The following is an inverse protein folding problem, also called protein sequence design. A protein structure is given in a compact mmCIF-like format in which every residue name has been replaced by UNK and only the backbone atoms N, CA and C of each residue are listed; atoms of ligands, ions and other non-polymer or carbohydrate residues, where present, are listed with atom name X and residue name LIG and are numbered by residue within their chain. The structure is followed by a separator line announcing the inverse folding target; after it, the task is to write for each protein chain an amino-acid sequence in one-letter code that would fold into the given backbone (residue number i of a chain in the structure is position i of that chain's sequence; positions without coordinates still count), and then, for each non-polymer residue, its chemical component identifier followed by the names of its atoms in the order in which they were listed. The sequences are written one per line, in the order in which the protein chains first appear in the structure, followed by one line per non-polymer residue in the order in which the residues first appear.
data_IF_124166604312
#
_entry.id   IF_124166604312
#
_cell.length_a   1.000
_cell.length_b   1.000
_cell.length_c   1.000
_cell.angle_alpha   90.00
_cell.angle_beta   90.00
_cell.angle_gamma   90.00
#
_symmetry.space_group_name_H-M   'P 1'
#
loop_
_entity.id
_entity.type
_entity.pdbx_description
1 polymer ?
#
# COMPACT_ATOMS: atom_id res chain seq x y z
N UNK A 1 3.10 -19.79 -1.12
CA UNK A 1 2.52 -18.98 0.27
C UNK A 1 1.65 -20.24 1.12
N UNK A 2 1.59 -20.14 2.08
CA UNK A 2 0.60 -20.95 3.37
C UNK A 2 -0.57 -21.33 2.70
N UNK A 3 -1.30 -20.78 1.78
CA UNK A 3 -2.95 -21.25 1.14
C UNK A 3 -1.95 -22.50 0.08
N UNK A 4 -1.30 -21.69 -0.88
CA UNK A 4 -0.85 -23.28 -2.18
C UNK A 4 -0.59 -24.13 -1.35
N UNK A 5 0.82 -24.22 -0.33
CA UNK A 5 1.25 -25.42 0.28
C UNK A 5 -0.25 -26.18 1.10
N UNK A 6 -1.22 -25.73 1.61
CA UNK A 6 -2.17 -26.22 2.00
C UNK A 6 -2.82 -27.30 1.26
N UNK A 7 -3.64 -26.31 0.17
CA UNK A 7 -4.21 -26.98 -0.71
C UNK A 7 -3.28 -28.79 -1.60
N UNK A 8 -1.75 -28.29 -1.79
CA UNK A 8 -0.96 -28.77 -2.48
C UNK A 8 -0.96 -30.67 -1.25
N UNK A 9 -1.15 -30.32 0.16
CA UNK A 9 -1.36 -31.09 1.04
C UNK A 9 -2.26 -31.80 1.77
N UNK A 10 -3.88 -31.44 0.88
CA UNK A 10 -5.35 -31.53 1.26
C UNK A 10 -5.52 -30.64 2.58
N UNK A 11 -4.86 -30.20 3.24
CA UNK A 11 -4.72 -29.50 4.43
C UNK A 11 -6.25 -28.42 4.34
N UNK A 12 -7.53 -28.71 4.92
CA UNK A 12 -8.33 -28.28 5.16
C UNK A 12 -8.90 -27.29 5.92
N UNK A 13 -8.64 -28.04 6.92
CA UNK A 13 -8.71 -26.65 8.44
C UNK A 13 -8.39 -25.06 8.99
N UNK A 14 -7.68 -24.85 7.40
CA UNK A 14 -7.24 -23.53 7.41
C UNK A 14 -8.06 -22.57 6.75
N UNK A 15 -8.41 -21.55 6.92
CA UNK A 15 -9.31 -20.24 6.30
C UNK A 15 -7.95 -18.95 6.20
N UNK A 16 -8.68 -18.15 5.17
CA UNK A 16 -7.96 -16.10 5.43
C UNK A 16 -9.01 -15.89 4.93
N UNK A 17 -9.25 -14.58 6.13
CA UNK A 17 -9.78 -13.13 5.59
C UNK A 17 -9.03 -12.26 4.68
N UNK A 18 -9.38 -12.55 3.49
CA UNK A 18 -8.21 -11.57 2.54
C UNK A 18 -8.93 -10.47 2.33
N UNK A 19 -7.88 -9.23 3.38
CA UNK A 19 -7.85 -7.90 3.66
C UNK A 19 -7.09 -7.30 2.68
N UNK A 20 -6.36 -7.96 1.93
CA UNK A 20 -5.13 -7.62 1.33
C UNK A 20 -5.43 -6.00 0.10
N UNK A 21 -4.43 -5.34 0.67
CA UNK A 21 -4.38 -3.88 -0.31
C UNK A 21 -3.21 -4.51 -1.23
N UNK A 22 -3.26 -3.22 -2.34
CA UNK A 22 -2.20 -3.51 -3.22
C UNK A 22 -1.78 -1.83 -3.68
N UNK A 23 -0.12 -1.57 -3.12
CA UNK A 23 -0.25 -0.37 -3.41
C UNK A 23 -0.74 0.71 -4.70
N UNK A 24 0.13 0.19 -5.75
CA UNK A 24 0.01 0.74 -6.74
C UNK A 24 -1.40 1.09 -7.56
N UNK A 25 -2.55 0.85 -7.22
CA UNK A 25 -3.53 1.66 -7.55
C UNK A 25 -3.74 2.84 -6.77
N UNK A 26 -3.38 2.87 -5.31
CA UNK A 26 -3.85 3.61 -4.76
C UNK A 26 -2.98 4.81 -4.74
N UNK A 27 -1.53 4.85 -5.32
CA UNK A 27 -0.35 5.94 -5.64
C UNK A 27 -1.10 6.38 -7.53
N UNK A 28 -1.69 5.53 -8.25
CA UNK A 28 -2.12 6.17 -9.41
C UNK A 28 -3.29 7.09 -8.73
N UNK A 29 -4.29 6.62 -7.92
CA UNK A 29 -4.96 7.72 -7.53
C UNK A 29 -5.17 8.68 -6.63
N UNK A 30 -3.63 9.06 -5.67
CA UNK A 30 -3.66 9.69 -5.38
C UNK A 30 -2.80 10.86 -6.59
N UNK A 31 -2.27 10.47 -7.30
CA UNK A 31 -1.64 10.99 -8.49
C UNK A 31 -2.51 11.92 -9.30
N UNK A 32 -3.77 11.30 -9.69
CA UNK A 32 -4.61 11.68 -10.16
C UNK A 32 -5.60 12.77 -9.64
N UNK A 33 -5.51 13.11 -8.20
CA UNK A 33 -6.13 13.83 -7.64
C UNK A 33 -5.44 15.31 -7.82
N UNK A 34 -6.78 16.30 -8.33
CA UNK A 34 -6.08 17.37 -8.29
C UNK A 34 -5.89 18.06 -7.32
N UNK A 35 -6.25 17.81 -6.27
CA UNK A 35 -5.44 18.68 -4.94
C UNK A 35 -4.34 18.19 -4.39
N UNK A 36 -3.44 17.10 -5.02
CA UNK A 36 -2.49 16.92 -4.42
C UNK A 36 -1.27 17.76 -4.35
N UNK A 37 -0.87 18.01 -3.22
CA UNK A 37 0.29 18.28 -2.70
C UNK A 37 1.61 18.17 -2.10
N UNK A 38 1.89 17.21 -2.88
CA UNK A 38 3.31 15.94 -2.33
C UNK A 38 3.88 16.00 -3.72
N UNK A 39 5.13 16.53 -3.41
CA UNK A 39 6.48 16.10 -4.57
C UNK A 39 6.90 14.90 -3.83
N UNK A 40 6.94 14.52 -3.26
CA UNK A 40 8.08 13.28 -3.35
C UNK A 40 7.27 11.94 -2.27
N UNK A 41 7.62 10.81 -3.08
CA UNK A 41 7.36 9.52 -1.67
C UNK A 41 8.55 8.66 -1.54
N UNK A 42 8.42 8.31 0.17
CA UNK A 42 9.12 7.30 0.56
C UNK A 42 8.79 5.53 0.16
N UNK A 43 8.82 5.22 -0.53
CA UNK A 43 8.19 3.99 -1.05
C UNK A 43 8.64 2.76 0.17
N UNK A 44 7.65 1.49 0.30
CA UNK A 44 8.21 1.06 1.45
C UNK A 44 8.99 -0.22 0.83
N UNK A 45 10.22 -0.29 1.57
CA UNK A 45 10.82 -1.53 0.86
C UNK A 45 10.67 -2.86 0.96
N UNK A 46 10.03 -3.69 2.30
CA UNK A 46 9.73 -4.41 2.71
C UNK A 46 8.78 -5.20 1.60
N UNK A 47 7.73 -4.24 0.83
CA UNK A 47 6.63 -4.39 0.13
C UNK A 47 7.60 -4.42 -1.23
N UNK A 48 8.96 -3.30 -1.96
CA UNK A 48 9.43 -3.82 -2.91
C UNK A 48 10.58 -4.78 -2.77
N UNK A 49 10.83 -6.05 -2.27
CA UNK A 49 11.37 -7.06 -1.92
C UNK A 49 10.56 -8.04 -3.31
N UNK A 50 9.22 -7.64 -3.08
CA UNK A 50 8.48 -8.23 -3.72
C UNK A 50 7.83 -7.89 -5.21
N UNK A 51 7.47 -6.91 -5.13
CA UNK A 51 6.73 -6.11 -6.26
C UNK A 51 8.14 -5.17 -7.23
N UNK A 52 9.25 -4.96 -6.82
CA UNK A 52 10.32 -4.27 -7.33
C UNK A 52 9.93 -3.01 -7.71
N UNK A 53 11.18 -2.32 -8.50
CA UNK A 53 10.85 -0.56 -9.33
C UNK A 53 9.50 -0.56 -10.04
N UNK A 54 9.48 -1.82 -10.10
CA UNK A 54 8.33 -1.49 -11.68
C UNK A 54 6.67 -1.04 -10.85
N UNK A 55 6.42 -1.32 -9.80
CA UNK A 55 5.60 -0.88 -9.12
C UNK A 55 5.19 0.48 -8.83
N UNK A 56 6.03 1.43 -9.09
CA UNK A 56 6.32 3.22 -8.58
C UNK A 56 6.37 3.78 -10.03
N UNK A 57 6.95 3.17 -10.95
CA UNK A 57 7.52 3.65 -12.06
C UNK A 57 6.07 5.19 -12.63
N UNK A 58 5.54 5.02 -12.27
CA UNK A 58 3.77 6.42 -12.27
C UNK A 58 4.55 7.83 -11.59
N UNK A 59 4.98 7.37 -10.35
CA UNK A 59 5.61 8.31 -9.68
C UNK A 59 6.39 9.51 -10.17
N UNK A 60 8.09 9.00 -10.94
CA UNK A 60 8.41 10.26 -11.50
C UNK A 60 7.66 10.29 -12.97
N UNK A 61 7.19 9.43 -13.74
CA UNK A 61 5.92 9.82 -14.78
C UNK A 61 5.26 11.09 -14.62
N UNK A 62 4.95 11.26 -13.30
CA UNK A 62 4.15 12.61 -12.96
C UNK A 62 4.71 13.96 -12.26
N UNK A 63 6.27 13.60 -12.34
CA UNK A 63 6.77 14.62 -11.63
C UNK A 63 7.12 14.84 -10.19
N UNK A 64 7.04 13.94 -9.64
CA UNK A 64 7.23 13.35 -8.41
C UNK A 64 8.50 12.70 -8.01
N UNK A 65 9.58 12.85 -7.01
CA UNK A 65 10.10 11.71 -6.37
C UNK A 65 10.00 10.53 -5.89
N UNK A 66 11.01 9.36 -6.56
CA UNK A 66 10.51 8.72 -5.62
C UNK A 66 11.70 7.76 -4.96
N UNK A 67 11.63 7.39 -3.67
CA UNK A 67 12.65 6.52 -3.14
C UNK A 67 12.32 5.01 -2.78
N UNK A 68 12.91 4.02 -2.89
CA UNK A 68 12.64 2.84 -2.10
C UNK A 68 13.49 2.74 -0.82
N UNK A 69 12.69 2.74 0.51
CA UNK A 69 13.89 2.95 1.74
C UNK A 69 13.59 1.47 2.59
N UNK A 70 14.57 1.41 3.33
CA UNK A 70 14.28 0.77 4.41
C UNK A 70 13.76 1.00 6.06
N UNK A 71 13.81 1.23 6.70
CA UNK A 71 13.06 1.42 8.06
C UNK A 71 13.68 1.82 9.43
N UNK A 72 14.89 2.03 8.93
CA UNK A 72 16.02 1.97 9.87
C UNK A 72 16.22 3.87 10.49
N UNK A 73 16.07 4.50 11.04
CA UNK A 73 16.54 5.81 10.81
C UNK A 73 17.44 6.39 10.29
N UNK A 74 18.57 5.86 9.60
CA UNK A 74 19.52 6.24 8.67
C UNK A 74 19.09 5.52 7.06
N UNK A 75 18.40 4.67 7.09
CA UNK A 75 17.29 4.56 5.66
C UNK A 75 16.77 5.21 5.26
N UNK A 76 15.87 6.05 6.34
CA UNK A 76 14.56 7.12 6.26
C UNK A 76 15.60 8.55 5.50
N UNK A 77 16.60 8.75 6.85
CA UNK A 77 17.31 10.07 6.21
C UNK A 77 18.16 9.60 4.89
N UNK A 78 18.53 8.84 4.53
CA UNK A 78 19.68 8.58 3.32
C UNK A 78 18.32 8.78 2.29
N UNK A 79 16.90 8.33 1.83
CA UNK A 79 16.09 8.19 1.31
C UNK A 79 15.49 9.51 1.20
N UNK A 80 15.44 10.55 2.24
CA UNK A 80 15.16 11.93 2.31
C UNK A 80 16.19 12.58 1.30
N UNK A 81 17.34 12.11 2.16
CA UNK A 81 18.96 12.41 1.17
C UNK A 81 18.60 12.46 -0.48
N UNK A 82 18.18 11.82 -0.70
CA UNK A 82 17.93 11.17 -2.35
C UNK A 82 16.93 11.69 -2.67
N UNK A 83 15.80 11.90 -2.58
CA UNK A 83 14.91 12.59 -2.76
C UNK A 83 15.18 13.96 -2.83
N UNK A 84 15.74 14.80 -2.02
CA UNK A 84 16.01 15.68 -1.97
C UNK A 84 16.78 16.27 -3.60
N UNK A 85 17.71 15.37 -3.69
CA UNK A 85 18.72 14.79 -4.51
C UNK A 85 17.82 15.21 -6.09
N UNK A 86 16.93 14.87 -5.71
CA UNK A 86 15.69 14.43 -7.37
C UNK A 86 15.29 15.76 -7.41
N UNK A 87 14.91 16.08 -6.61
CA UNK A 87 14.05 17.48 -6.80
C UNK A 87 14.73 18.55 -7.05
N UNK A 88 16.10 18.78 -6.53
CA UNK A 88 17.55 19.90 -6.34
C UNK A 88 17.41 20.01 -8.14
N UNK A 89 17.55 18.76 -8.74
CA UNK A 89 18.38 18.46 -10.22
C UNK A 89 16.58 18.72 -10.76
N UNK A 90 15.83 18.44 -10.88
CA UNK A 90 14.67 18.06 -11.56
C UNK A 90 14.73 16.75 -12.51
N UNK A 91 15.39 15.48 -11.99
CA UNK A 91 14.99 14.42 -12.36
C UNK A 91 14.89 13.29 -11.50
N UNK A 92 13.61 13.18 -12.07
CA UNK A 92 12.77 11.68 -10.99
C UNK A 92 13.04 10.53 -11.52
N UNK A 93 12.92 9.88 -11.07
CA UNK A 93 13.02 8.47 -11.10
C UNK A 93 13.05 7.35 -10.08
N UNK A 94 12.55 6.24 -9.99
CA UNK A 94 12.77 5.31 -8.79
C UNK A 94 13.84 5.19 -8.30
N UNK A 95 14.42 5.28 -7.27
CA UNK A 95 16.08 4.94 -6.82
C UNK A 95 15.58 4.42 -5.15
N UNK A 96 16.58 3.20 -5.06
CA UNK A 96 16.72 2.14 -4.14
C UNK A 96 17.84 2.60 -3.29
N UNK A 97 17.28 2.69 -2.64
CA UNK A 97 18.33 2.94 -1.28
C UNK A 97 18.23 1.84 -0.35
N UNK A 98 17.06 1.07 0.17
CA UNK A 98 17.12 -0.45 0.36
C UNK A 98 17.67 -1.16 -0.31
N UNK A 99 19.20 -1.37 -0.98
CA UNK A 99 19.80 -2.14 -1.39
C UNK A 99 19.78 -3.37 -1.15
N UNK A 100 19.69 -3.84 -0.32
CA UNK A 100 20.57 -5.35 0.73
C UNK A 100 19.54 -5.84 0.66
N UNK A 101 17.81 -5.58 0.53
CA UNK A 101 16.48 -6.16 0.20
C UNK A 101 16.32 -6.13 -1.05
N UNK A 102 16.21 -5.13 -1.78
CA UNK A 102 15.14 -4.81 -2.62
C UNK A 102 15.95 -4.78 -4.18
N UNK A 103 15.68 -5.35 -4.85
CA UNK A 103 16.30 -5.72 -6.64
C UNK A 103 15.30 -5.14 -7.74
N UNK A 104 15.60 -4.17 -8.48
CA UNK A 104 14.84 -3.45 -9.74
C UNK A 104 13.55 -4.70 -9.95
N UNK A 105 13.82 -5.81 -10.41
CA UNK A 105 12.68 -6.91 -10.69
C UNK A 105 11.85 -7.63 -9.61
N UNK A 106 12.15 -7.29 -8.24
CA UNK A 106 11.40 -7.81 -7.30
C UNK A 106 11.88 -9.50 -6.81
N UNK A 107 10.67 -10.32 -6.53
CA UNK A 107 10.83 -11.52 -6.32
C UNK A 107 9.77 -12.26 -7.72
N UNK A 108 10.23 -12.67 -8.44
CA UNK A 108 9.52 -13.18 -9.71
C UNK A 108 8.44 -14.29 -9.22
N UNK A 109 9.30 -14.94 -8.43
CA UNK A 109 8.12 -16.56 -7.62
C UNK A 109 7.44 -16.04 -6.48
N UNK A 110 7.50 -14.95 -6.01
CA UNK A 110 6.68 -14.27 -5.05
C UNK A 110 5.62 -13.97 -5.71
N UNK A 111 5.53 -12.81 -6.91
CA UNK A 111 4.83 -12.81 -7.44
C UNK A 111 3.87 -13.79 -8.77
N UNK A 112 4.25 -14.89 -9.37
CA UNK A 112 3.54 -15.83 -9.98
C UNK A 112 2.86 -16.51 -8.81
N UNK A 113 3.05 -17.02 -7.00
CA UNK A 113 2.36 -17.04 -6.60
C UNK A 113 1.13 -16.17 -5.95
N UNK A 114 1.44 -15.25 -6.09
CA UNK A 114 0.20 -14.13 -5.47
C UNK A 114 -0.83 -13.74 -6.79
N UNK A 115 -0.39 -13.86 -7.89
CA UNK A 115 -1.04 -14.19 -9.51
C UNK A 115 -1.70 -15.43 -9.24
N UNK A 116 -1.18 -16.73 -8.93
CA UNK A 116 -1.67 -17.65 -8.94
C UNK A 116 -3.22 -17.96 -8.11
N UNK A 117 -2.88 -17.56 -7.03
CA UNK A 117 -3.49 -17.46 -5.86
C UNK A 117 -4.83 -16.78 -5.62
N UNK A 118 -4.55 -15.26 -6.14
CA UNK A 118 -5.26 -13.95 -5.94
C UNK A 118 -5.87 -13.59 -7.10
N UNK A 119 -6.71 -12.85 -7.32
CA UNK A 119 -7.50 -12.02 -8.17
C UNK A 119 -7.79 -10.82 -7.86
N UNK A 120 -7.04 -9.10 -8.72
CA UNK A 120 -7.49 -8.04 -8.47
C UNK A 120 -8.76 -7.68 -8.03
N UNK A 121 -9.46 -6.78 -6.86
CA UNK A 121 -10.85 -6.67 -6.57
C UNK A 121 -10.33 -5.07 -5.96
N UNK A 122 -12.05 -4.14 -6.40
CA UNK A 122 -11.92 -2.87 -5.96
C UNK A 122 -12.18 -3.09 -4.54
N UNK A 123 -11.20 -2.20 -3.54
CA UNK A 123 -11.40 -2.18 -1.99
C UNK A 123 -11.19 -0.87 -1.54
N UNK A 124 -11.90 -0.51 -0.36
CA UNK A 124 -12.05 0.45 0.08
C UNK A 124 -10.99 0.96 0.96
N UNK A 125 -10.40 2.01 1.05
CA UNK A 125 -9.39 2.82 1.77
C UNK A 125 -10.26 3.80 2.56
N UNK A 126 -9.45 3.49 3.88
CA UNK A 126 -9.85 4.67 4.87
C UNK A 126 -9.09 6.08 4.22
N UNK A 127 -10.03 7.33 4.36
CA UNK A 127 -9.60 8.18 3.69
C UNK A 127 -9.49 8.56 2.48
N UNK A 128 -9.35 7.96 1.42
CA UNK A 128 -9.41 7.90 -0.15
C UNK A 128 -10.43 7.22 -0.64
N UNK A 129 -11.43 6.24 -0.01
CA UNK A 129 -12.73 5.84 -0.52
C UNK A 129 -12.71 4.38 -1.57
N UNK A 130 -13.11 3.67 -2.39
CA UNK A 130 -13.09 3.12 -3.32
C UNK A 130 -12.15 2.90 -4.04
N UNK A 131 -11.15 2.12 -4.55
CA UNK A 131 -10.09 2.37 -5.38
C UNK A 131 -9.97 1.17 -6.14
N UNK A 132 -10.17 1.01 -7.41
CA UNK A 132 -10.41 0.08 -8.69
C UNK A 132 -9.32 -0.70 -8.38
N UNK A 133 -9.35 -1.77 -8.08
CA UNK A 133 -8.51 -2.98 -8.43
C UNK A 133 -7.59 -3.09 -7.25
N UNK A 134 -7.64 -2.58 -6.35
CA UNK A 134 -6.91 -2.08 -4.89
C UNK A 134 -6.88 -2.92 -3.87
N UNK A 135 -7.31 -4.47 -4.20
CA UNK A 135 -7.52 -5.30 -3.10
C UNK A 135 -7.11 -7.02 -4.27
N UNK A 136 -7.47 -7.69 -3.09
CA UNK A 136 -7.12 -9.14 -4.01
C UNK A 136 -8.38 -9.97 -3.21
N UNK A 137 -8.55 -10.74 -3.53
CA UNK A 137 -9.61 -11.88 -3.72
C UNK A 137 -8.92 -13.32 -4.26
N UNK A 138 -9.85 -13.96 -3.18
CA UNK A 138 -8.73 -15.28 -3.86
C UNK A 138 -9.73 -15.94 -5.33
N UNK A 139 -8.34 -16.40 -6.27
CA UNK A 139 -9.07 -17.20 -7.62
C UNK A 139 -9.61 -18.42 -7.32
N UNK A 140 -11.05 -18.82 -7.92
CA UNK A 140 -11.91 -20.01 -8.06
C UNK A 140 -11.36 -20.77 -7.12
N UNK A 141 -10.09 -21.13 -8.19
CA UNK A 141 -9.24 -22.34 -7.28
C UNK A 141 -8.57 -23.05 -5.64
N UNK A 142 -8.76 -21.40 -5.25
CA UNK A 142 -8.39 -21.27 -3.89
C UNK A 142 -9.46 -20.83 -2.93
N UNK A 143 -11.20 -20.66 -3.69
CA UNK A 143 -11.81 -20.15 -3.00
C UNK A 143 -12.65 -21.14 -1.30
N UNK A 144 -11.73 -21.99 -1.24
CA UNK A 144 -12.00 -22.89 -0.42
C UNK A 144 -11.51 -22.50 0.97
N UNK A 145 -10.27 -21.75 0.60
CA UNK A 145 -9.73 -21.06 2.07
C UNK A 145 -10.16 -19.37 1.99
N UNK A 146 -11.24 -19.57 0.96
CA UNK A 146 -12.04 -17.71 1.44
C UNK A 146 -12.83 -17.98 2.72
N UNK A 147 -12.18 -17.45 4.08
CA UNK A 147 -13.08 -17.49 5.27
C UNK A 147 -14.07 -16.49 5.15
N UNK A 148 -14.47 -16.25 3.86
CA UNK A 148 -15.98 -15.09 4.00
C UNK A 148 -16.94 -16.51 3.11
N UNK A 149 -16.28 -17.60 2.59
CA UNK A 149 -17.34 -18.31 2.36
C UNK A 149 -17.59 -19.46 3.15
N UNK A 150 -16.69 -19.43 4.20
CA UNK A 150 -17.04 -20.94 5.56
C UNK A 150 -17.71 -20.26 6.80
N UNK A 151 -17.96 -18.72 6.80
CA UNK A 151 -18.29 -18.49 7.92
C UNK A 151 -19.43 -17.21 7.14
N UNK A 152 -20.55 -17.23 8.42
CA UNK A 152 -21.63 -15.74 7.92
C UNK A 152 -20.93 -14.80 9.19
N UNK A 153 -20.45 -14.11 8.18
CA UNK A 153 -20.08 -12.63 8.71
C UNK A 153 -20.66 -11.50 7.95
N UNK A 154 -21.53 -10.85 9.18
CA UNK A 154 -22.68 -9.85 9.12
C UNK A 154 -21.57 -8.73 8.16
N UNK A 155 -22.43 -7.86 7.56
CA UNK A 155 -21.79 -6.90 6.64
C UNK A 155 -21.76 -5.64 8.05
N UNK A 156 -21.21 -5.15 8.31
CA UNK A 156 -20.46 -4.07 9.70
C UNK A 156 -20.71 -2.80 9.09
N UNK A 157 -21.36 -1.43 9.01
CA UNK A 157 -21.25 -0.40 7.86
C UNK A 157 -19.83 0.26 8.74
N UNK A 158 -19.08 0.31 8.01
CA UNK A 158 -17.99 1.51 8.22
C UNK A 158 -18.04 2.48 7.96
N UNK A 159 -17.97 3.65 8.75
CA UNK A 159 -18.25 5.14 8.73
C UNK A 159 -16.90 5.92 9.28
N UNK A 160 -16.72 6.82 8.45
CA UNK A 160 -15.55 7.76 8.73
C UNK A 160 -15.88 8.70 10.14
N UNK A 161 -14.83 8.63 10.99
CA UNK A 161 -15.45 9.00 12.53
C UNK A 161 -15.70 10.80 12.11
N UNK A 162 -16.58 11.50 12.58
CA UNK A 162 -16.95 12.72 12.23
C UNK A 162 -15.73 13.80 12.52
N UNK A 163 -15.49 14.49 11.39
CA UNK A 163 -14.55 15.45 11.95
C UNK A 163 -12.73 15.11 11.90
N UNK A 164 -12.45 13.49 11.15
CA UNK A 164 -11.62 13.35 10.89
C UNK A 164 -11.37 14.09 9.57
N UNK A 165 -9.89 14.82 9.37
CA UNK A 165 -9.46 14.57 7.75
C UNK A 165 -8.15 14.22 7.40
N UNK A 166 -8.29 12.90 7.55
CA UNK A 166 -7.50 11.99 7.46
C UNK A 166 -6.72 12.08 5.55
N UNK A 167 -8.49 12.06 5.19
CA UNK A 167 -7.84 12.33 3.16
C UNK A 167 -7.18 13.47 3.05
N UNK A 168 -7.22 14.43 3.57
CA UNK A 168 -6.51 15.52 3.11
C UNK A 168 -5.12 16.07 3.72
N UNK A 169 -5.00 14.95 4.52
CA UNK A 169 -3.18 14.78 5.19
C UNK A 169 -2.76 14.17 4.16
N UNK A 170 -3.53 12.80 3.75
CA UNK A 170 -2.54 11.77 2.92
C UNK A 170 -2.42 12.49 1.52
N UNK A 171 -2.90 13.51 0.62
CA UNK A 171 -2.85 14.54 0.49
C UNK A 171 -1.65 15.49 -0.03
N UNK A 172 -1.36 15.87 1.62
CA UNK A 172 -0.93 17.17 1.47
C UNK A 172 -1.16 18.09 2.15
N UNK A 173 -2.48 18.41 1.12
CA UNK A 173 -3.21 19.82 1.19
C UNK A 173 -3.39 20.44 3.13
N UNK A 174 -3.42 19.30 3.98
CA UNK A 174 -3.46 20.34 5.39
C UNK A 174 -1.86 19.19 6.08
N UNK A 175 -1.92 20.04 7.28
CA UNK A 175 -0.45 19.06 8.15
C UNK A 175 -1.79 18.43 8.96
N UNK A 176 -0.75 17.39 9.85
CA UNK A 176 -1.72 16.55 10.71
C UNK A 176 -2.02 17.75 11.58
N UNK A 177 -1.87 18.61 12.36
CA UNK A 177 -2.31 19.23 13.66
C UNK A 177 -2.91 20.51 12.98
N UNK A 178 -3.67 20.24 11.60
CA UNK A 178 -4.58 21.12 11.20
C UNK A 178 -6.25 20.31 11.47
N UNK A 179 -5.85 18.80 11.67
CA UNK A 179 -7.26 17.92 12.26
C UNK A 179 -7.61 18.02 13.50
N UNK A 180 -8.78 18.18 13.39
CA UNK A 180 -9.72 18.64 15.20
C UNK A 180 -8.83 17.42 15.79
N UNK A 181 -8.84 16.62 15.28
CA UNK A 181 -8.93 14.77 16.61
C UNK A 181 -7.52 14.88 16.41
N UNK A 182 -6.45 15.42 16.11
CA UNK A 182 -5.22 15.44 16.29
C UNK A 182 -4.69 15.68 17.78
N UNK A 183 -3.82 14.04 18.42
CA UNK A 183 -3.41 14.30 19.83
C UNK A 183 -5.02 14.74 20.64
N UNK A 184 -6.00 14.11 20.13
CA UNK A 184 -7.11 14.69 21.09
C UNK A 184 -7.76 13.30 21.25
N UNK A 185 -8.56 12.88 20.31
CA UNK A 185 -9.27 11.39 19.96
C UNK A 185 -8.52 10.66 19.35
N UNK A 186 -7.91 11.05 18.21
CA UNK A 186 -7.14 10.64 17.71
C UNK A 186 -5.20 10.24 17.55
N UNK A 187 -4.97 9.40 18.74
CA UNK A 187 -3.18 9.38 19.00
C UNK A 187 -2.68 8.08 18.57
N UNK A 188 -1.07 8.17 18.28
CA UNK A 188 -0.91 6.12 18.19
C UNK A 188 -1.64 5.55 18.71
N UNK A 189 -2.03 5.72 19.75
CA UNK A 189 -2.57 4.13 20.90
C UNK A 189 -3.85 4.04 20.57
N UNK A 190 -4.75 4.84 19.62
CA UNK A 190 -5.98 5.46 19.76
C UNK A 190 -6.01 6.20 18.30
N UNK A 191 -5.56 5.35 16.81
CA UNK A 191 -5.96 5.71 16.06
C UNK A 191 -7.96 6.04 15.42
N UNK A 192 -7.89 7.36 14.84
CA UNK A 192 -9.65 7.39 14.42
C UNK A 192 -9.62 7.34 13.05
N UNK A 193 -8.77 7.76 12.24
CA UNK A 193 -8.99 8.05 11.11
C UNK A 193 -7.86 6.97 9.92
#
# INVERSE_FOLDING_TARGET
STVKMCRDRGIGNVSVFSAHKVIPPAISALLDDPGLAIDAFLCPGHVSTITGTGAYQEIPARGCAAVITGFEPVDILEGIYMILGQILKHDYSVEIQYTRGVSPQGNVKARALIEEVFAPVDARWRGLGMIPSSGLKFREGYREFDARMRFEIPDIPSREPAGCRCGEILKGMINPSDCPLFRHACTPDSPVG
#
